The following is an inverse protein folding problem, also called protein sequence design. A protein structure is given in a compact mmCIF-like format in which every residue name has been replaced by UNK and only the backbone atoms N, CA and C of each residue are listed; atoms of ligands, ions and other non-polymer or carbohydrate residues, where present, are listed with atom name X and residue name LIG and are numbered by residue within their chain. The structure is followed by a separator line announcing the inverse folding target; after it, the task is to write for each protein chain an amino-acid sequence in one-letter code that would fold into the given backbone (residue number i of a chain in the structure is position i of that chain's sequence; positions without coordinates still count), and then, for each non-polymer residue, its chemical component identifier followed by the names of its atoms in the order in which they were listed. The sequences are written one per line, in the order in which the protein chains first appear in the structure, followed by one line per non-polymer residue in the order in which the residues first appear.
data_IF_404848206638
#
_entry.id   IF_404848206638
#
_cell.length_a   1.000
_cell.length_b   1.000
_cell.length_c   1.000
_cell.angle_alpha   90.00
_cell.angle_beta   90.00
_cell.angle_gamma   90.00
#
_symmetry.space_group_name_H-M   'P 1'
#
loop_
_entity.id
_entity.type
_entity.pdbx_description
1 polymer ?
#
# COMPACT_ATOMS: atom_id res chain seq x y z
N UNK A 1 31.53 -4.47 -25.65
CA UNK A 1 29.70 -4.66 -26.07
C UNK A 1 29.43 -4.58 -25.17
N UNK A 2 29.07 -3.09 -24.12
CA UNK A 2 28.66 -3.35 -22.51
C UNK A 2 27.55 -3.60 -22.31
N UNK A 3 26.78 -4.16 -21.95
CA UNK A 3 25.25 -4.02 -22.08
C UNK A 3 24.85 -3.37 -20.46
N UNK A 4 24.29 -2.48 -21.25
CA UNK A 4 24.14 -1.72 -19.72
C UNK A 4 22.95 -2.17 -18.79
N UNK A 5 22.74 -2.83 -18.05
CA UNK A 5 21.67 -3.25 -16.98
C UNK A 5 20.98 -1.95 -16.57
N UNK A 6 19.70 -2.27 -16.95
CA UNK A 6 18.68 -1.36 -16.57
C UNK A 6 18.03 -1.90 -15.26
N UNK A 7 17.85 -0.57 -14.37
CA UNK A 7 17.74 -0.89 -12.93
C UNK A 7 16.44 -1.92 -13.01
N UNK A 8 16.02 -2.84 -12.13
CA UNK A 8 15.08 -3.44 -11.92
C UNK A 8 13.82 -2.81 -11.28
N UNK A 9 12.47 -2.81 -12.40
CA UNK A 9 11.51 -2.63 -11.84
C UNK A 9 10.91 -3.86 -10.85
N UNK A 10 11.16 -3.15 -9.44
CA UNK A 10 11.30 -4.68 -8.63
C UNK A 10 9.96 -4.09 -7.81
N UNK A 11 8.95 -5.44 -7.99
CA UNK A 11 7.33 -5.52 -7.71
C UNK A 11 6.79 -4.75 -6.42
N UNK A 12 7.87 -4.80 -5.21
CA UNK A 12 6.94 -3.42 -4.69
C UNK A 12 6.77 -2.25 -4.63
N UNK A 13 7.17 -1.67 -5.97
CA UNK A 13 6.92 -0.22 -6.85
C UNK A 13 5.76 -0.21 -7.45
N UNK A 14 4.70 -1.10 -8.04
CA UNK A 14 3.88 -1.56 -8.67
C UNK A 14 2.92 -1.16 -8.09
N UNK A 15 2.99 -1.88 -6.72
CA UNK A 15 1.22 -2.31 -5.86
C UNK A 15 1.15 -0.73 -5.69
N UNK A 16 2.03 0.26 -4.75
CA UNK A 16 2.06 1.56 -4.86
C UNK A 16 1.35 2.43 -5.66
N UNK A 17 2.03 2.18 -6.62
CA UNK A 17 1.80 2.90 -8.17
C UNK A 17 0.32 2.83 -8.63
N UNK A 18 -0.15 1.53 -8.22
CA UNK A 18 -1.73 1.37 -8.84
C UNK A 18 -2.52 1.74 -7.74
N UNK A 19 -2.43 2.16 -6.73
CA UNK A 19 -3.19 2.63 -5.24
C UNK A 19 -2.89 4.49 -5.86
N UNK A 20 -2.12 4.84 -6.67
CA UNK A 20 -2.26 5.82 -6.85
C UNK A 20 -2.76 6.21 -8.52
N UNK A 21 -3.06 5.14 -9.08
CA UNK A 21 -3.14 5.70 -10.42
C UNK A 21 -4.84 5.87 -9.91
N UNK A 22 -5.29 5.30 -8.86
CA UNK A 22 -6.60 5.58 -8.95
C UNK A 22 -7.00 6.77 -8.30
N UNK A 23 -6.02 7.78 -7.42
CA UNK A 23 -6.23 8.98 -7.06
C UNK A 23 -6.40 10.03 -8.16
N UNK A 24 -6.04 9.43 -9.25
CA UNK A 24 -6.21 9.97 -10.53
C UNK A 24 -7.53 10.45 -11.14
N UNK A 25 -8.32 9.36 -11.06
CA UNK A 25 -9.42 8.86 -11.48
C UNK A 25 -10.73 9.29 -10.36
N UNK A 26 -10.07 9.96 -9.32
CA UNK A 26 -11.32 10.04 -8.12
C UNK A 26 -12.06 11.46 -8.67
N UNK A 27 -13.16 11.89 -8.28
CA UNK A 27 -14.32 12.77 -8.26
C UNK A 27 -13.73 14.61 -8.12
N UNK A 28 -12.27 14.09 -6.61
CA UNK A 28 -12.27 15.37 -6.26
C UNK A 28 -10.48 15.08 -6.09
N UNK A 29 -9.44 16.61 -6.08
CA UNK A 29 -8.22 15.86 -6.22
C UNK A 29 -7.97 15.65 -4.68
N UNK A 30 -7.51 14.94 -4.58
CA UNK A 30 -7.09 14.63 -3.21
C UNK A 30 -5.94 15.13 -2.65
N UNK A 31 -5.11 15.85 -3.56
CA UNK A 31 -4.59 16.82 -3.19
C UNK A 31 -4.07 18.15 -4.35
N UNK A 32 -5.33 18.72 -3.73
CA UNK A 32 -5.13 19.70 -5.02
C UNK A 32 -4.30 21.05 -5.15
N UNK A 33 -4.00 21.32 -6.25
CA UNK A 33 -2.84 21.91 -6.53
C UNK A 33 -2.37 23.71 -5.92
N UNK A 34 -3.39 24.20 -5.35
CA UNK A 34 -3.06 25.01 -4.44
C UNK A 34 -2.82 25.26 -2.94
N UNK A 35 -2.47 23.56 -2.76
CA UNK A 35 -1.08 23.43 -1.57
C UNK A 35 -0.28 23.39 -1.77
N UNK A 36 1.14 23.86 -0.53
CA UNK A 36 2.01 23.13 -0.69
C UNK A 36 2.52 21.94 -1.40
N UNK A 37 3.61 21.75 -1.54
CA UNK A 37 3.92 20.72 -1.86
C UNK A 37 4.33 19.71 -0.73
N UNK A 38 5.02 20.00 -0.01
CA UNK A 38 4.66 19.10 1.09
C UNK A 38 3.20 19.04 1.75
N UNK A 39 2.57 19.41 2.08
CA UNK A 39 1.07 19.11 2.37
C UNK A 39 0.52 18.27 1.41
N UNK A 40 0.81 18.48 0.06
CA UNK A 40 0.09 17.30 -0.95
C UNK A 40 0.90 16.06 -0.39
N UNK A 41 2.04 15.73 -0.72
CA UNK A 41 2.92 14.66 -0.33
C UNK A 41 2.58 14.04 0.85
N UNK A 42 1.82 15.04 2.13
CA UNK A 42 1.76 14.19 3.24
C UNK A 42 -0.09 13.42 2.63
N UNK A 43 -0.51 14.60 2.14
CA UNK A 43 -2.23 14.12 2.05
C UNK A 43 -2.54 13.03 1.35
N UNK A 44 -1.13 12.84 0.19
CA UNK A 44 -1.34 11.35 -0.47
C UNK A 44 -0.74 10.02 0.15
N UNK A 45 0.16 10.19 0.86
CA UNK A 45 0.43 9.38 1.64
C UNK A 45 -0.73 8.77 2.89
N UNK A 46 -1.77 9.88 2.89
CA UNK A 46 -2.87 8.95 4.03
C UNK A 46 -3.93 8.52 3.22
N UNK A 47 -3.64 8.98 2.16
CA UNK A 47 -4.55 8.91 0.70
C UNK A 47 -4.63 7.55 0.61
N UNK A 48 -3.31 6.97 0.10
CA UNK A 48 -2.93 6.18 -0.54
C UNK A 48 -3.06 4.79 1.04
N UNK A 49 -2.80 5.38 1.96
CA UNK A 49 -2.94 4.47 3.04
C UNK A 49 -4.58 3.67 3.22
N UNK A 50 -5.01 4.70 3.70
CA UNK A 50 -6.50 4.46 3.32
C UNK A 50 -7.28 3.80 2.06
N UNK A 51 -7.02 4.06 1.04
CA UNK A 51 -7.33 3.05 -0.04
C UNK A 51 -7.32 1.87 -0.13
N UNK A 52 -5.50 1.58 0.78
CA UNK A 52 -4.85 0.37 0.02
C UNK A 52 -5.93 -0.64 1.78
N UNK A 53 -6.24 0.04 3.11
CA UNK A 53 -7.19 -0.71 3.83
C UNK A 53 -8.53 -0.89 3.42
N UNK A 54 -9.45 0.03 2.26
CA UNK A 54 -10.41 -0.11 1.88
C UNK A 54 -10.57 -1.44 0.68
N UNK A 55 -9.25 -1.61 -0.38
CA UNK A 55 -8.93 -2.48 -0.97
C UNK A 55 -8.50 -4.25 -0.33
N UNK A 56 -8.29 -3.71 0.81
CA UNK A 56 -7.79 -5.03 1.56
C UNK A 56 -9.36 -5.33 2.10
N UNK A 57 -10.01 -4.41 2.13
CA UNK A 57 -11.55 -4.93 3.51
C UNK A 57 -12.68 -5.37 2.29
N UNK A 58 -12.43 -4.94 0.55
CA UNK A 58 -13.30 -5.10 0.08
C UNK A 58 -12.82 -6.12 -0.81
N UNK A 59 -11.52 -7.20 -0.57
CA UNK A 59 -10.98 -7.75 -1.44
C UNK A 59 -10.19 -7.62 -2.93
N UNK A 60 -10.24 -6.11 -3.20
CA UNK A 60 -9.97 -5.67 -4.29
C UNK A 60 -8.43 -5.14 -4.91
N UNK A 61 -8.06 -5.27 -3.98
CA UNK A 61 -6.33 -5.37 -3.76
C UNK A 61 -5.82 -6.05 -4.99
N UNK A 62 -5.41 -5.71 -6.11
CA UNK A 62 -4.32 -5.66 -7.39
C UNK A 62 -3.54 -6.69 -7.27
N UNK A 63 -2.83 -7.06 -6.08
CA UNK A 63 -1.95 -8.48 -6.04
C UNK A 63 -2.45 -8.81 -4.50
N UNK A 64 -3.28 -9.45 -3.93
CA UNK A 64 -3.37 -9.56 -2.39
C UNK A 64 -2.34 -10.36 -1.62
N UNK A 65 -1.95 -11.26 -2.64
CA UNK A 65 -0.59 -12.53 -2.44
C UNK A 65 0.82 -11.72 -1.99
N UNK A 66 1.01 -10.53 -2.71
CA UNK A 66 2.17 -9.79 -3.00
C UNK A 66 1.82 -9.10 -1.61
N UNK A 67 1.33 -8.05 -1.01
CA UNK A 67 0.56 -7.74 -0.26
C UNK A 67 0.42 -8.54 0.99
N UNK A 68 -0.21 -9.45 1.02
CA UNK A 68 0.50 -10.68 2.28
C UNK A 68 1.59 -11.23 2.76
N UNK A 69 2.95 -11.07 1.39
CA UNK A 69 3.95 -11.45 1.64
C UNK A 69 4.69 -9.97 1.91
N UNK A 70 4.33 -8.91 2.00
CA UNK A 70 4.81 -8.17 2.32
C UNK A 70 4.95 -7.71 4.07
N UNK A 71 3.61 -8.08 4.09
CA UNK A 71 3.12 -7.92 5.78
C UNK A 71 3.45 -9.12 6.64
N UNK A 72 3.97 -10.10 5.72
CA UNK A 72 4.38 -11.30 6.55
C UNK A 72 3.29 -12.45 7.06
N UNK A 73 1.94 -12.19 6.52
CA UNK A 73 1.10 -13.00 6.65
C UNK A 73 1.15 -14.30 5.92
N UNK A 74 0.75 -15.82 6.88
CA UNK A 74 0.82 -16.47 6.19
C UNK A 74 -0.10 -17.58 5.50
N UNK A 75 -1.45 -16.47 6.06
CA UNK A 75 -2.84 -16.71 5.29
C UNK A 75 -2.93 -16.72 3.96
N UNK A 76 -3.37 -17.61 3.24
CA UNK A 76 -3.32 -18.03 1.70
C UNK A 76 -4.59 -17.28 0.98
N UNK A 77 -4.04 -16.16 -0.12
CA UNK A 77 -5.16 -15.87 -0.47
C UNK A 77 -6.38 -16.78 -0.91
N UNK A 78 -7.98 -16.38 -0.90
CA UNK A 78 -8.77 -17.50 -1.68
C UNK A 78 -8.77 -17.85 -3.09
N UNK A 79 -8.66 -19.15 -3.75
CA UNK A 79 -8.23 -19.17 -4.81
C UNK A 79 -9.02 -18.85 -6.11
N UNK A 80 -10.65 -18.25 -5.20
CA UNK A 80 -11.74 -17.42 -5.77
C UNK A 80 -11.34 -15.87 -5.65
N UNK A 81 -11.04 -14.72 -6.78
CA UNK A 81 -11.31 -13.59 -6.47
C UNK A 81 -12.69 -13.22 -6.15
N UNK A 82 -12.94 -12.48 -5.04
CA UNK A 82 -14.69 -12.07 -5.13
C UNK A 82 -14.60 -10.93 -6.23
N UNK A 83 -15.32 -11.27 -7.37
CA UNK A 83 -15.81 -10.81 -8.60
C UNK A 83 -17.75 -11.42 -8.26
N UNK A 84 -18.14 -12.48 -7.26
CA UNK A 84 -19.14 -12.72 -6.88
C UNK A 84 -20.12 -12.08 -6.08
N UNK A 85 -21.25 -11.56 -6.56
CA UNK A 85 -22.10 -10.76 -5.83
C UNK A 85 -22.41 -11.69 -4.30
N UNK A 86 -21.92 -10.96 -3.32
CA UNK A 86 -22.71 -11.52 -2.33
C UNK A 86 -21.77 -11.74 -0.34
N UNK A 87 -22.02 -11.81 0.24
CA UNK A 87 -21.47 -11.74 1.49
C UNK A 87 -19.87 -12.73 1.17
N UNK A 88 -18.84 -12.45 1.39
CA UNK A 88 -17.70 -13.38 1.24
C UNK A 88 -17.58 -15.03 2.33
N UNK A 89 -16.72 -15.71 1.58
CA UNK A 89 -17.19 -17.08 2.01
C UNK A 89 -16.02 -17.13 3.14
N UNK A 90 -16.48 -17.49 4.63
CA UNK A 90 -15.73 -18.04 5.86
C UNK A 90 -13.60 -17.67 5.29
N UNK A 91 -13.54 -18.66 4.54
CA UNK A 91 -11.53 -18.01 4.11
C UNK A 91 -11.18 -16.95 3.97
N UNK A 92 -12.23 -16.20 2.98
CA UNK A 92 -12.11 -14.85 2.20
C UNK A 92 -11.71 -13.92 3.28
N UNK A 93 -12.95 -14.20 4.10
CA UNK A 93 -12.98 -13.02 5.53
C UNK A 93 -11.82 -13.59 6.18
N UNK A 94 -11.59 -14.78 6.88
CA UNK A 94 -10.40 -15.10 7.36
C UNK A 94 -9.30 -14.23 7.07
N UNK A 95 -9.00 -14.30 5.51
CA UNK A 95 -7.89 -13.64 4.76
C UNK A 95 -7.74 -11.67 4.84
N UNK A 96 -9.18 -11.57 4.65
CA UNK A 96 -9.03 -9.86 4.52
C UNK A 96 -8.90 -9.53 6.31
N UNK A 97 -9.54 -9.95 6.92
CA UNK A 97 -8.93 -9.59 8.67
C UNK A 97 -7.21 -10.02 8.86
N UNK A 98 -7.20 -10.68 8.41
CA UNK A 98 -5.16 -10.81 8.56
C UNK A 98 -4.57 -9.82 7.81
N UNK A 99 -4.86 -9.14 6.41
CA UNK A 99 -4.78 -8.23 5.97
C UNK A 99 -4.79 -7.13 6.96
N UNK A 100 -5.70 -7.09 7.22
CA UNK A 100 -5.81 -5.44 8.30
C UNK A 100 -5.42 -5.58 9.11
N UNK A 101 -5.16 -6.52 10.28
CA UNK A 101 -4.48 -6.81 11.51
C UNK A 101 -2.75 -6.50 11.05
N UNK A 102 -2.21 -7.36 9.73
CA UNK A 102 -1.08 -7.01 9.06
C UNK A 102 -0.75 -5.16 9.04
N UNK A 103 -1.83 -4.56 8.63
CA UNK A 103 -1.65 -3.19 8.08
C UNK A 103 -1.96 -2.23 9.19
N UNK A 104 -2.65 -2.93 10.39
CA UNK A 104 -2.56 -1.96 11.79
C UNK A 104 -0.93 -1.97 12.28
N UNK A 105 -0.34 -3.28 12.30
CA UNK A 105 0.44 -3.49 12.87
C UNK A 105 1.92 -2.73 12.01
N UNK A 106 1.91 -2.86 10.72
CA UNK A 106 2.75 -1.73 10.38
C UNK A 106 2.45 -0.09 10.31
N UNK A 107 1.49 0.35 10.48
CA UNK A 107 0.76 1.08 10.68
C UNK A 107 1.73 1.78 11.95
N UNK A 108 1.79 0.75 12.99
CA UNK A 108 2.29 0.99 14.49
C UNK A 108 3.93 1.04 14.10
N UNK A 109 4.13 0.43 13.56
CA UNK A 109 5.40 0.52 12.67
C UNK A 109 6.25 1.80 12.54
N UNK A 110 5.06 2.47 11.20
CA UNK A 110 5.31 3.37 11.15
C UNK A 110 5.44 4.58 11.88
N UNK A 111 4.36 4.77 13.42
CA UNK A 111 4.52 5.77 14.19
C UNK A 111 5.35 5.74 15.59
N UNK A 112 5.55 4.26 15.46
CA UNK A 112 7.23 3.80 16.47
C UNK A 112 8.18 4.82 15.38
N UNK A 113 8.57 4.40 14.47
CA UNK A 113 9.57 4.95 13.96
C UNK A 113 9.44 6.50 13.74
N UNK A 114 8.41 7.46 13.70
CA UNK A 114 8.20 8.75 13.64
C UNK A 114 8.34 9.27 15.40
N UNK A 115 8.00 8.87 16.24
CA UNK A 115 8.03 9.09 17.32
C UNK A 115 9.27 9.01 18.14
N UNK A 116 10.24 7.38 17.33
CA UNK A 116 10.99 6.76 18.32
C UNK A 116 11.95 5.89 17.48
N UNK A 117 12.60 7.03 16.63
CA UNK A 117 14.00 7.19 15.19
C UNK A 117 15.00 5.83 15.83
N UNK A 118 15.10 5.93 17.29
CA UNK A 118 16.51 5.29 17.51
C UNK A 118 16.04 3.52 17.31
N UNK A 119 16.02 2.67 16.56
CA UNK A 119 15.79 1.43 16.51
C UNK A 119 14.34 1.10 16.65
N UNK A 120 13.90 2.10 16.24
CA UNK A 120 12.47 0.89 15.57
C UNK A 120 12.42 0.28 13.98
N UNK A 121 11.66 -0.67 14.33
CA UNK A 121 11.51 -1.66 13.58
C UNK A 121 10.91 -0.66 11.85
N UNK A 122 11.10 -0.29 10.99
CA UNK A 122 10.45 -0.19 9.77
C UNK A 122 8.91 -0.61 9.24
N UNK A 123 8.21 0.30 8.53
CA UNK A 123 6.93 -0.32 8.41
C UNK A 123 7.80 -1.08 6.94
N UNK A 124 6.77 -2.19 6.49
CA UNK A 124 7.27 -3.37 5.38
C UNK A 124 6.43 -3.28 4.32
N UNK A 125 5.20 -2.79 4.52
CA UNK A 125 4.46 -1.81 3.20
C UNK A 125 4.70 -0.63 3.38
N UNK A 126 5.03 -0.38 2.12
CA UNK A 126 5.86 0.81 1.13
C UNK A 126 4.83 2.02 1.84
N UNK A 127 3.34 1.79 1.53
CA UNK A 127 2.32 3.14 1.69
C UNK A 127 2.27 3.78 3.29
N UNK A 128 3.28 2.34 4.11
CA UNK A 128 3.18 3.40 5.27
C UNK A 128 4.20 4.04 5.18
N UNK A 129 5.40 3.38 4.62
CA UNK A 129 6.74 4.14 4.64
C UNK A 129 6.64 5.70 3.91
N UNK A 130 7.93 6.65 4.98
CA UNK A 130 7.76 8.06 4.76
C UNK A 130 7.86 8.66 2.76
N UNK A 131 7.18 9.25 2.72
CA UNK A 131 6.94 9.95 1.24
C UNK A 131 8.17 9.97 0.65
N UNK A 132 9.12 10.47 1.13
CA UNK A 132 10.14 11.03 0.64
C UNK A 132 10.65 9.76 -0.06
N UNK A 133 10.81 8.27 0.16
CA UNK A 133 11.08 7.23 -0.79
C UNK A 133 10.38 7.16 -2.26
N UNK A 134 9.54 8.27 -2.00
CA UNK A 134 8.41 7.46 -3.51
C UNK A 134 8.57 8.61 -4.97
N UNK A 135 9.12 9.71 -4.20
CA UNK A 135 9.60 11.26 -5.23
C UNK A 135 10.83 10.74 -6.21
N UNK A 136 11.74 9.73 -5.53
CA UNK A 136 13.19 9.82 -6.36
C UNK A 136 13.24 9.10 -7.83
N UNK A 137 11.55 9.22 -8.50
CA UNK A 137 11.17 8.60 -9.86
C UNK A 137 11.46 10.08 -10.46
N UNK A 138 12.69 10.14 -11.55
CA UNK A 138 12.81 11.83 -11.77
C UNK A 138 11.90 11.62 -13.06
N UNK A 139 10.92 12.71 -13.07
CA UNK A 139 9.98 12.98 -14.29
C UNK A 139 10.62 13.01 -15.54
#
# INVERSE_FOLDING_TARGET
MSASAQPSDTPVNRSAGQTLEKAGAENFPVAPFFLPAAWRDDLMAVYGFARLVDDAGDGDLADPAATAALLGIEERPPATPSAQPGLPAPPEVAFRLALLDGLEHDLDRAFETALHPSGADRPRHPCCAPWSRWSTGTA
#
